data_IF_785788450588
#
_entry.id   IF_785788450588
#
_cell.length_a   1.000
_cell.length_b   1.000
_cell.length_c   1.000
_cell.angle_alpha   90.00
_cell.angle_beta   90.00
_cell.angle_gamma   90.00
#
_symmetry.space_group_name_H-M   'P 1'
#
loop_
_entity.id
_entity.type
_entity.pdbx_description
1 polymer ?
#
# COMPACT_ATOMS: atom_id res chain seq x y z
N UNK A 1 0.76 -21.34 15.79
CA UNK A 1 1.33 -20.59 15.23
C UNK A 1 2.24 -19.72 15.39
N UNK A 2 2.44 -19.17 14.07
CA UNK A 2 3.79 -17.10 14.54
C UNK A 2 3.44 -16.45 14.35
N UNK A 3 2.00 -16.07 13.85
CA UNK A 3 1.60 -14.88 13.74
C UNK A 3 0.20 -14.81 14.65
N UNK A 4 -0.27 -14.28 15.34
CA UNK A 4 -1.64 -14.23 16.22
C UNK A 4 -2.69 -13.37 15.85
N UNK A 5 -1.80 -12.28 15.50
CA UNK A 5 -2.77 -11.30 14.77
C UNK A 5 -2.38 -10.27 13.47
N UNK A 6 -2.91 -10.10 12.34
CA UNK A 6 -2.39 -9.60 10.97
C UNK A 6 -2.87 -8.06 11.27
N UNK A 7 -2.12 -7.03 10.77
CA UNK A 7 -2.44 -5.84 9.80
C UNK A 7 -2.21 -6.10 8.36
N UNK A 8 -3.14 -5.56 7.67
CA UNK A 8 -2.77 -5.77 6.15
C UNK A 8 -3.43 -4.15 5.99
N UNK A 9 -2.50 -3.39 5.82
CA UNK A 9 -2.97 -1.86 5.45
C UNK A 9 -2.37 -1.25 4.01
N UNK A 10 -3.34 -0.54 3.32
CA UNK A 10 -3.60 -0.14 2.14
C UNK A 10 -2.05 -1.25 0.87
N UNK A 11 -3.18 -2.50 0.95
CA UNK A 11 -2.09 -3.62 0.22
C UNK A 11 -3.70 -4.54 -0.46
N UNK A 12 -2.48 -5.48 -1.31
CA UNK A 12 -3.85 -5.84 -2.13
C UNK A 12 -3.04 -7.40 -2.26
N UNK A 13 -3.62 -8.44 -2.56
CA UNK A 13 -3.31 -9.93 -3.22
C UNK A 13 -3.28 -10.32 -4.61
N UNK A 14 -3.62 -9.02 -5.36
CA UNK A 14 -3.15 -9.39 -6.47
C UNK A 14 -3.18 -7.60 -7.09
N UNK A 15 -2.25 -7.61 -8.17
CA UNK A 15 -1.74 -6.58 -8.57
C UNK A 15 -1.80 -6.24 -9.55
N UNK A 16 -2.40 -7.20 -10.87
CA UNK A 16 -2.26 -7.05 -12.05
C UNK A 16 -2.59 -5.20 -12.40
N UNK A 17 -2.55 -5.16 -13.92
CA UNK A 17 -2.12 -6.11 -15.28
C UNK A 17 -0.50 -6.38 -15.20
N UNK A 18 0.60 -7.41 -15.52
CA UNK A 18 1.89 -7.50 -15.21
C UNK A 18 2.72 -6.42 -16.37
N UNK A 19 1.91 -6.00 -16.88
CA UNK A 19 2.52 -5.05 -18.44
C UNK A 19 2.83 -3.58 -17.52
N UNK A 20 1.99 -3.38 -16.30
CA UNK A 20 2.42 -2.38 -16.25
C UNK A 20 3.70 -1.66 -15.05
N UNK A 21 3.62 -3.42 -14.36
CA UNK A 21 5.10 -3.49 -13.70
C UNK A 21 6.08 -3.54 -14.31
N UNK A 22 6.26 -4.50 -15.37
CA UNK A 22 7.41 -4.29 -16.47
C UNK A 22 7.73 -2.41 -17.37
N UNK A 23 7.15 -1.80 -17.39
CA UNK A 23 7.64 -1.13 -17.92
C UNK A 23 7.93 -0.24 -16.72
N UNK A 24 7.20 -0.28 -15.43
CA UNK A 24 7.89 0.70 -14.06
C UNK A 24 9.26 -0.65 -14.01
N UNK A 25 9.85 -1.36 -14.17
CA UNK A 25 10.91 -2.24 -14.04
C UNK A 25 11.95 -1.51 -14.88
N UNK A 26 11.24 -1.05 -16.33
CA UNK A 26 12.10 -1.05 -17.27
C UNK A 26 12.30 1.15 -17.11
N UNK A 27 11.60 1.70 -16.84
CA UNK A 27 12.02 2.96 -16.61
C UNK A 27 12.91 3.25 -15.26
N UNK A 28 12.87 2.25 -13.99
CA UNK A 28 13.75 2.21 -13.38
C UNK A 28 15.28 1.76 -13.75
N UNK A 29 15.18 0.86 -14.23
CA UNK A 29 16.19 0.68 -15.02
C UNK A 29 16.99 1.39 -15.61
N UNK A 30 16.44 2.23 -16.66
CA UNK A 30 16.84 3.22 -17.81
C UNK A 30 17.58 4.32 -16.96
N UNK A 31 16.03 4.95 -15.99
CA UNK A 31 16.36 6.17 -15.48
C UNK A 31 16.21 6.36 -14.01
N UNK A 32 16.91 5.17 -13.39
CA UNK A 32 16.84 5.28 -11.58
C UNK A 32 15.45 5.37 -11.59
N UNK A 33 15.40 6.39 -9.82
CA UNK A 33 13.98 6.29 -9.02
C UNK A 33 13.50 7.86 -9.12
N UNK A 34 14.18 8.83 -9.65
CA UNK A 34 13.98 10.28 -9.25
C UNK A 34 12.37 10.56 -10.56
N UNK A 35 12.02 9.63 -11.42
CA UNK A 35 11.04 9.74 -12.10
C UNK A 35 9.59 9.10 -11.90
N UNK A 36 10.11 7.85 -11.00
CA UNK A 36 8.77 7.27 -10.04
C UNK A 36 8.27 8.53 -8.72
N UNK A 37 9.44 8.73 -8.49
CA UNK A 37 9.56 9.69 -6.69
C UNK A 37 8.32 10.65 -7.17
N UNK A 38 8.45 10.96 -7.82
CA UNK A 38 7.28 12.23 -8.46
C UNK A 38 6.28 11.35 -8.09
N UNK A 39 5.75 10.59 -10.04
CA UNK A 39 4.72 10.26 -9.79
C UNK A 39 3.75 9.47 -8.60
N UNK A 40 4.41 8.93 -8.20
CA UNK A 40 4.60 8.00 -6.71
C UNK A 40 3.83 8.94 -5.28
N UNK A 41 4.65 9.93 -5.08
CA UNK A 41 4.12 10.73 -4.38
C UNK A 41 2.49 11.29 -4.51
N UNK A 42 2.83 11.88 -5.80
CA UNK A 42 1.79 11.92 -6.69
C UNK A 42 0.10 10.98 -6.43
N UNK A 43 0.17 10.08 -6.39
CA UNK A 43 -0.49 8.79 -5.92
C UNK A 43 -0.83 8.50 -4.95
N UNK A 44 -0.22 8.81 -3.52
CA UNK A 44 0.29 8.07 -2.09
C UNK A 44 -0.55 9.01 -1.46
N UNK A 45 -1.31 10.56 -1.94
CA UNK A 45 -1.75 11.13 -1.02
C UNK A 45 -2.61 12.06 -1.74
N UNK A 46 -3.70 11.99 -0.95
CA UNK A 46 -4.88 12.98 -1.50
C UNK A 46 -4.30 14.58 -1.89
N UNK A 47 -4.99 14.77 -2.99
CA UNK A 47 -4.60 16.32 -3.12
C UNK A 47 -5.06 17.36 -2.27
N UNK A 48 -5.47 17.33 -1.33
CA UNK A 48 -5.94 17.98 0.08
C UNK A 48 -4.55 17.75 0.60
N UNK A 49 -4.59 16.80 1.03
CA UNK A 49 -3.16 16.75 1.96
C UNK A 49 -1.94 17.13 1.24
N UNK A 50 -1.59 16.90 0.50
CA UNK A 50 -0.34 17.53 -0.64
C UNK A 50 -0.29 18.88 -0.69
N UNK A 51 -1.33 19.35 -1.14
CA UNK A 51 -1.71 21.12 -0.82
C UNK A 51 -0.82 21.58 0.66
N UNK A 52 -1.68 20.78 1.75
CA UNK A 52 -1.27 21.41 2.79
C UNK A 52 0.38 20.58 4.12
N UNK A 53 0.45 19.48 3.79
CA UNK A 53 1.59 18.35 4.01
C UNK A 53 2.82 18.39 3.43
N UNK A 54 3.42 19.27 2.94
CA UNK A 54 4.71 19.51 2.44
C UNK A 54 5.66 18.96 3.45
N UNK A 55 5.78 19.13 4.63
CA UNK A 55 6.94 18.87 5.83
C UNK A 55 7.32 17.51 5.87
N UNK A 56 5.48 16.67 5.83
CA UNK A 56 5.26 15.43 5.70
C UNK A 56 5.71 14.27 4.17
N UNK A 57 5.82 14.95 3.40
CA UNK A 57 6.07 14.20 1.97
C UNK A 57 7.56 14.47 1.79
N UNK A 58 8.18 15.62 1.63
CA UNK A 58 9.29 15.97 1.35
C UNK A 58 10.39 14.56 1.50
N UNK A 59 10.62 14.30 3.34
CA UNK A 59 11.10 13.09 3.70
C UNK A 59 11.07 11.60 2.26
N UNK A 60 9.66 11.58 2.28
CA UNK A 60 8.85 10.14 2.07
C UNK A 60 9.25 10.44 0.26
N UNK A 61 9.71 11.72 -0.03
CA UNK A 61 9.94 11.76 -1.92
C UNK A 61 11.22 11.55 -1.67
N UNK A 62 12.23 11.98 -0.81
CA UNK A 62 13.65 12.31 -0.11
C UNK A 62 14.53 10.61 -0.37
N UNK A 63 13.53 9.57 0.69
CA UNK A 63 13.63 8.44 0.82
C UNK A 63 13.26 7.19 -0.58
N UNK A 64 12.26 7.99 -1.66
CA UNK A 64 11.85 7.39 -2.62
C UNK A 64 13.01 7.37 -3.58
N UNK A 65 13.93 8.44 -3.68
CA UNK A 65 14.72 8.48 -4.54
C UNK A 65 15.45 8.40 -4.03
N UNK A 66 16.42 7.86 -2.92
CA UNK A 66 17.85 7.43 -2.40
C UNK A 66 17.10 5.71 -2.60
N UNK A 67 16.11 4.93 -2.42
CA UNK A 67 15.94 3.64 -2.85
C UNK A 67 16.59 3.39 -4.15
N UNK A 68 17.51 2.02 -3.65
CA UNK A 68 18.33 1.10 -4.78
C UNK A 68 17.59 0.78 -5.86
N UNK A 69 17.92 1.05 -7.42
CA UNK A 69 16.91 1.17 -8.55
C UNK A 69 16.86 -0.93 -8.40
N UNK A 70 17.40 -1.38 -8.16
CA UNK A 70 17.97 -2.92 -8.77
C UNK A 70 16.72 -3.26 -7.40
N UNK A 71 17.10 -2.72 -6.47
CA UNK A 71 16.01 -3.46 -5.36
C UNK A 71 14.80 -3.15 -5.77
N UNK A 72 14.69 -1.46 -6.15
CA UNK A 72 12.85 -1.63 -6.54
C UNK A 72 12.86 -2.50 -7.30
N UNK A 73 13.28 -2.39 -8.34
CA UNK A 73 13.02 -3.24 -9.59
C UNK A 73 12.60 -5.04 -9.69
N UNK A 74 13.94 -5.27 -8.47
CA UNK A 74 12.81 -7.04 -8.10
C UNK A 74 11.83 -6.89 -7.23
N UNK A 75 11.45 -6.16 -5.85
CA UNK A 75 10.40 -5.65 -5.32
C UNK A 75 9.17 -5.68 -6.71
N UNK A 76 9.16 -4.89 -7.34
CA UNK A 76 8.69 -4.71 -8.30
C UNK A 76 7.54 -6.15 -9.86
N UNK A 77 8.86 -6.89 -9.46
CA UNK A 77 8.83 -7.92 -10.35
C UNK A 77 7.94 -8.99 -9.41
N UNK A 78 8.50 -9.25 -8.09
CA UNK A 78 7.77 -9.64 -7.50
C UNK A 78 6.15 -9.38 -7.38
N UNK A 79 6.03 -7.99 -7.27
CA UNK A 79 4.73 -7.99 -7.11
C UNK A 79 3.68 -8.29 -8.39
N UNK A 80 4.47 -7.90 -9.59
CA UNK A 80 4.34 -8.35 -10.47
C UNK A 80 3.72 -10.38 -10.91
N UNK A 81 4.37 -10.89 -10.49
CA UNK A 81 3.97 -12.34 -10.57
C UNK A 81 3.34 -12.27 -9.65
N UNK A 82 3.15 -11.69 -8.45
CA UNK A 82 1.93 -12.33 -6.99
C UNK A 82 0.89 -12.45 -7.58
N UNK A 83 0.23 -13.52 -6.97
CA UNK A 83 -1.24 -13.57 -7.11
C UNK A 83 -1.46 -14.81 -5.72
N UNK A 84 -2.08 -13.71 -4.78
CA UNK A 84 -2.05 -14.36 -3.42
C UNK A 84 -4.10 -14.59 -2.99
N UNK A 85 -4.40 -14.72 -4.43
CA UNK A 85 -6.03 -14.46 -3.99
C UNK A 85 -6.95 -16.01 -3.21
N UNK A 86 -5.96 -16.70 -3.84
CA UNK A 86 -6.40 -18.04 -3.01
C UNK A 86 -5.57 -18.21 -1.83
N UNK A 87 -4.87 -17.57 -1.52
CA UNK A 87 -3.79 -17.79 -0.37
C UNK A 87 -4.49 -17.03 0.65
N UNK A 88 -4.94 -15.73 0.31
CA UNK A 88 -5.74 -15.32 1.49
C UNK A 88 -6.96 -15.69 2.10
N UNK A 89 -7.23 -16.84 0.95
CA UNK A 89 -8.57 -17.29 1.63
C UNK A 89 -8.46 -18.11 2.73
N UNK A 90 -6.85 -18.67 2.78
CA UNK A 90 -6.66 -19.47 3.85
C UNK A 90 -6.01 -18.82 5.32
N UNK A 91 -5.83 -17.59 5.43
CA UNK A 91 -5.98 -17.24 6.73
C UNK A 91 -6.78 -17.25 7.42
N UNK A 92 -6.43 -17.75 8.73
CA UNK A 92 -7.55 -18.15 9.73
C UNK A 92 -6.97 -17.04 10.69
N UNK A 93 -6.38 -16.62 10.83
CA UNK A 93 -5.36 -15.72 12.07
C UNK A 93 -6.25 -13.83 11.78
N UNK A 94 -6.74 -13.40 13.32
CA UNK A 94 -7.59 -13.03 13.44
C UNK A 94 -6.99 -11.44 12.54
N UNK A 95 -7.52 -10.65 11.64
CA UNK A 95 -7.02 -9.87 10.86
C UNK A 95 -7.89 -8.66 10.76
N UNK A 96 -6.92 -7.51 10.65
CA UNK A 96 -7.25 -6.19 10.51
C UNK A 96 -6.89 -5.96 8.75
N UNK A 97 -7.63 -5.33 8.13
CA UNK A 97 -7.60 -4.88 6.94
C UNK A 97 -8.34 -2.81 7.21
N UNK A 98 -6.36 -2.59 6.68
CA UNK A 98 -7.17 -0.87 6.58
C UNK A 98 -6.91 -0.40 5.22
N UNK A 99 -7.51 0.55 4.18
CA UNK A 99 -7.56 1.49 3.07
C UNK A 99 -8.02 2.53 3.41
N UNK A 100 -7.91 3.04 2.01
CA UNK A 100 -7.97 4.67 1.61
C UNK A 100 -8.95 4.67 0.91
N UNK A 101 -9.71 5.56 1.13
CA UNK A 101 -11.45 6.13 0.14
C UNK A 101 -11.22 6.70 -0.85
N UNK A 102 -10.01 7.10 -0.88
CA UNK A 102 -9.39 7.93 -2.12
C UNK A 102 -7.79 7.52 -2.68
N UNK A 103 -7.59 6.29 -1.92
CA UNK A 103 -6.51 5.78 -2.95
C UNK A 103 -6.40 4.68 -4.16
N UNK A 104 -5.33 5.75 -5.30
CA UNK A 104 -5.40 4.94 -6.39
C UNK A 104 -4.63 4.19 -6.44
N UNK A 105 -3.65 3.59 -5.75
CA UNK A 105 -3.08 2.62 -6.19
C UNK A 105 -3.32 1.25 -5.60
N UNK A 106 -3.45 0.93 -4.49
CA UNK A 106 -4.40 -0.19 -3.85
C UNK A 106 -6.34 0.52 -3.97
N UNK A 107 -7.22 0.73 -4.88
CA UNK A 107 -8.51 1.23 -4.54
C UNK A 107 -9.41 0.11 -3.61
N UNK A 108 -10.20 1.03 -2.93
CA UNK A 108 -11.21 0.68 -2.14
C UNK A 108 -11.20 -1.14 -2.08
N UNK A 109 -11.74 -1.33 -3.33
CA UNK A 109 -12.20 -2.76 -4.00
C UNK A 109 -11.08 -3.61 -3.58
N UNK A 110 -9.52 -3.33 -3.70
CA UNK A 110 -8.42 -3.92 -2.82
C UNK A 110 -8.79 -4.34 -1.69
N UNK A 111 -9.05 -3.59 -0.55
CA UNK A 111 -9.52 -3.50 0.59
C UNK A 111 -10.30 -4.45 1.03
N UNK A 112 -11.82 -4.33 0.32
CA UNK A 112 -13.15 -5.05 -0.37
C UNK A 112 -12.79 -6.52 -0.30
N UNK A 113 -11.80 -7.00 -1.30
CA UNK A 113 -11.60 -7.52 -1.32
C UNK A 113 -10.93 -8.94 -0.96
N UNK A 114 -10.31 -8.35 0.27
CA UNK A 114 -9.19 -9.07 1.16
C UNK A 114 -10.22 -9.04 2.14
N UNK A 115 -11.01 -8.36 2.64
CA UNK A 115 -11.73 -8.49 3.49
C UNK A 115 -13.33 -9.53 3.40
N UNK A 116 -13.90 -9.96 2.17
CA UNK A 116 -14.25 -10.83 1.77
C UNK A 116 -13.40 -12.64 1.79
N UNK A 117 -12.47 -12.13 1.21
CA UNK A 117 -11.62 -13.58 1.20
C UNK A 117 -11.03 -13.94 2.36
N UNK A 118 -10.63 -13.13 3.52
CA UNK A 118 -10.06 -13.26 4.69
C UNK A 118 -11.17 -13.47 5.86
N UNK A 119 -11.59 -15.22 6.65
CA UNK A 119 -12.97 -15.07 7.27
C UNK A 119 -12.81 -14.12 8.84
N UNK A 120 -13.60 -13.33 9.33
CA UNK A 120 -13.72 -12.68 10.75
C UNK A 120 -12.62 -11.36 10.08
N UNK A 121 -12.83 -10.92 9.43
CA UNK A 121 -11.67 -9.65 8.99
C UNK A 121 -12.54 -8.45 9.64
N UNK A 122 -11.79 -7.41 10.29
CA UNK A 122 -11.94 -6.05 10.72
C UNK A 122 -12.21 -5.26 9.51
N UNK A 123 -12.73 -4.73 8.70
CA UNK A 123 -12.44 -3.43 7.74
C UNK A 123 -12.32 -2.45 8.36
N UNK A 124 -11.44 -1.68 8.23
CA UNK A 124 -11.48 -0.05 8.65
C UNK A 124 -11.05 0.91 7.45
N UNK A 125 -11.75 1.36 6.70
CA UNK A 125 -11.58 2.54 5.63
C UNK A 125 -11.91 4.04 6.20
N UNK A 126 -10.06 4.84 5.93
CA UNK A 126 -9.94 6.17 6.17
C UNK A 126 -9.83 6.99 4.77
N UNK A 127 -10.15 7.77 5.30
CA UNK A 127 -10.26 9.38 4.52
C UNK A 127 -9.15 9.81 4.12
N UNK A 128 -8.53 8.79 3.03
CA UNK A 128 -6.60 8.69 2.76
C UNK A 128 -6.72 8.59 1.66
N UNK A 129 -5.59 8.85 0.34
CA UNK A 129 -4.73 8.03 0.05
C UNK A 129 -4.14 6.73 -0.16
N UNK A 130 -3.18 6.25 -0.55
CA UNK A 130 -2.34 5.24 -0.20
C UNK A 130 -1.13 5.26 1.02
N UNK A 131 -1.03 6.49 1.55
CA UNK A 131 -0.18 6.18 2.63
C UNK A 131 -1.53 7.02 3.89
N UNK A 132 -2.04 5.86 4.21
CA UNK A 132 -3.03 6.66 5.28
C UNK A 132 -2.77 6.71 6.68
N UNK A 133 -1.50 5.66 6.85
CA UNK A 133 -0.78 6.42 8.12
C UNK A 133 -0.07 7.64 8.26
N UNK A 134 0.25 8.34 7.09
CA UNK A 134 0.69 9.49 7.11
C UNK A 134 -0.42 10.51 6.83
N UNK A 135 -1.40 10.04 6.24
CA UNK A 135 -2.88 11.34 6.08
C UNK A 135 -3.44 11.52 7.30
N UNK A 136 -3.63 10.06 7.80
CA UNK A 136 -4.92 10.08 9.01
C UNK A 136 -3.87 9.16 10.75
N UNK A 137 -2.68 9.92 10.76
CA UNK A 137 -1.93 9.16 11.81
C UNK A 137 -2.88 8.86 13.12
N UNK A 138 -3.70 9.36 13.58
CA UNK A 138 -4.46 9.10 14.52
C UNK A 138 -5.44 8.30 14.69
N UNK A 139 -6.29 8.48 13.63
CA UNK A 139 -7.22 7.00 13.25
C UNK A 139 -6.19 6.01 12.56
N UNK A 140 -5.79 6.14 12.12
CA UNK A 140 -4.88 4.41 11.63
C UNK A 140 -4.09 3.77 13.06
N UNK A 141 -3.42 4.53 14.05
CA UNK A 141 -2.99 4.78 15.00
C UNK A 141 -4.64 3.99 15.62
N UNK A 142 -5.31 4.48 16.02
CA UNK A 142 -6.53 4.28 16.91
C UNK A 142 -7.00 2.69 16.20
N UNK A 143 -7.08 2.61 15.27
CA UNK A 143 -7.70 1.29 14.46
C UNK A 143 -6.61 0.13 15.03
N UNK A 144 -5.36 0.41 14.72
CA UNK A 144 -4.51 -0.48 15.26
C UNK A 144 -4.34 -1.00 16.75
N UNK A 145 -4.13 -0.06 17.50
CA UNK A 145 -4.40 -0.14 18.93
C UNK A 145 -5.62 -1.02 19.45
N UNK A 146 -6.74 -0.68 19.10
CA UNK A 146 -7.91 -1.05 18.96
C UNK A 146 -8.19 -2.62 18.68
N UNK A 147 -7.32 -2.61 17.87
CA UNK A 147 -7.41 -4.14 17.17
C UNK A 147 -6.43 -4.99 17.97
N UNK A 148 -5.47 -4.85 18.73
CA UNK A 148 -4.04 -5.57 18.77
C UNK A 148 -4.18 -5.21 20.55
N UNK A 149 -5.06 -4.46 21.59
CA UNK A 149 -5.95 -5.08 22.69
C UNK A 149 -6.90 -5.79 22.71
#
# INVERSE_FOLDING_TARGET
GRVRRLILANTSSFMGPPSAWDARIALVRERGMAPLAQASVERWFTTAFAAAGQAAIAPIAAMLQATDAQGYAGCCAAIRDMDMRRTAALIDTLTLVIGGTQDPATPPSHSEALAQAIGGVRLVMLEAAHLANVEQPDAFGRAVEDFLA
#
